data_IF_499211456709
#
_entry.id   IF_499211456709
#
_cell.length_a   1.000
_cell.length_b   1.000
_cell.length_c   1.000
_cell.angle_alpha   90.00
_cell.angle_beta   90.00
_cell.angle_gamma   90.00
#
_symmetry.space_group_name_H-M   'P 1'
#
loop_
_entity.id
_entity.type
_entity.pdbx_description
1 polymer ?
#
# COMPACT_ATOMS: atom_id res chain seq x y z
N UNK A 1 13.10 -25.38 15.68
CA UNK A 1 11.79 -24.36 15.64
C UNK A 1 12.52 -23.66 16.39
N UNK A 2 12.58 -22.73 15.33
CA UNK A 2 12.50 -21.10 15.36
C UNK A 2 11.12 -20.42 15.49
N UNK A 3 11.14 -20.11 16.72
CA UNK A 3 9.67 -19.04 16.96
C UNK A 3 9.62 -17.78 16.02
N UNK A 4 9.01 -17.62 14.85
CA UNK A 4 8.71 -16.55 14.15
C UNK A 4 8.69 -15.20 14.95
N UNK A 5 8.77 -15.09 15.91
CA UNK A 5 8.72 -13.67 17.06
C UNK A 5 10.37 -13.37 17.70
N UNK A 6 11.56 -13.78 17.03
CA UNK A 6 12.52 -13.58 18.00
C UNK A 6 13.17 -12.72 16.68
N UNK A 7 12.75 -12.39 15.13
CA UNK A 7 13.45 -11.55 14.11
C UNK A 7 13.15 -9.80 14.64
N UNK A 8 12.21 -9.70 15.16
CA UNK A 8 12.02 -8.11 15.40
C UNK A 8 12.37 -7.66 17.14
N UNK A 9 12.58 -9.06 17.76
CA UNK A 9 13.05 -8.31 19.33
C UNK A 9 14.43 -8.30 19.59
N UNK A 10 14.76 -6.82 19.78
CA UNK A 10 15.37 -6.46 20.52
C UNK A 10 16.08 -5.01 19.54
N UNK A 11 16.20 -4.54 19.11
CA UNK A 11 16.41 -2.88 19.37
C UNK A 11 15.55 -1.99 19.28
N UNK A 12 15.10 -1.36 20.16
CA UNK A 12 14.78 0.23 19.80
C UNK A 12 15.79 0.96 19.53
N UNK A 13 15.35 1.00 17.90
CA UNK A 13 16.08 1.65 17.16
C UNK A 13 15.90 3.47 17.52
N UNK A 14 17.00 4.06 17.96
CA UNK A 14 16.70 5.88 18.46
C UNK A 14 15.84 6.35 17.18
N UNK A 15 14.68 6.83 18.06
CA UNK A 15 13.52 7.56 16.59
C UNK A 15 14.60 8.10 15.42
N UNK A 16 15.59 7.86 15.41
CA UNK A 16 16.06 8.30 13.66
C UNK A 16 16.40 7.62 12.62
N UNK A 17 16.81 6.24 13.67
CA UNK A 17 16.96 4.83 12.84
C UNK A 17 15.68 3.81 12.21
N UNK A 18 14.89 4.43 13.17
CA UNK A 18 12.81 3.83 12.64
C UNK A 18 13.00 4.68 11.79
N UNK A 19 12.85 6.22 11.65
CA UNK A 19 12.49 7.03 10.33
C UNK A 19 13.29 6.57 8.49
N UNK A 20 13.85 6.15 8.81
CA UNK A 20 14.97 5.69 7.84
C UNK A 20 14.30 4.44 7.09
N UNK A 21 14.47 3.54 8.21
CA UNK A 21 13.88 2.15 7.82
C UNK A 21 12.18 2.23 7.14
N UNK A 22 11.43 2.76 7.95
CA UNK A 22 10.68 3.52 6.99
C UNK A 22 9.84 3.83 5.66
N UNK A 23 11.17 4.29 5.58
CA UNK A 23 11.66 5.02 4.04
C UNK A 23 11.82 4.23 3.42
N UNK A 24 12.64 3.67 3.74
CA UNK A 24 13.76 2.26 3.05
C UNK A 24 12.26 1.33 2.72
N UNK A 25 11.31 0.99 3.65
CA UNK A 25 10.51 -0.44 2.96
C UNK A 25 9.65 0.29 2.21
N UNK A 26 8.90 1.48 1.97
CA UNK A 26 7.96 1.88 1.02
C UNK A 26 8.59 2.35 -0.37
N UNK A 27 10.12 2.71 -0.54
CA UNK A 27 10.97 2.79 -1.46
C UNK A 27 11.06 1.58 -2.12
N UNK A 28 11.21 0.57 -1.16
CA UNK A 28 11.40 -0.81 -1.87
C UNK A 28 10.49 -1.58 -2.55
N UNK A 29 9.23 -1.37 -1.61
CA UNK A 29 8.16 -1.91 -1.76
C UNK A 29 7.42 -1.15 -3.19
N UNK A 30 7.26 0.02 -3.30
CA UNK A 30 7.04 0.81 -4.24
C UNK A 30 7.84 0.78 -5.46
N UNK A 31 9.26 0.51 -5.37
CA UNK A 31 10.08 0.34 -6.45
C UNK A 31 9.79 -0.60 -7.18
N UNK A 32 9.34 -1.83 -6.38
CA UNK A 32 9.46 -3.22 -7.29
C UNK A 32 7.73 -3.26 -7.64
N UNK A 33 6.81 -2.98 -7.06
CA UNK A 33 5.71 -2.51 -7.56
C UNK A 33 4.78 -1.59 -8.89
N UNK A 34 5.68 -0.71 -8.33
CA UNK A 34 5.55 0.82 -8.98
C UNK A 34 6.54 0.87 -10.56
N UNK A 35 7.39 0.41 -10.40
CA UNK A 35 8.76 0.03 -11.18
C UNK A 35 9.06 -1.18 -12.15
N UNK A 36 9.03 -2.18 -11.49
CA UNK A 36 9.19 -3.25 -11.92
C UNK A 36 7.84 -3.94 -12.37
N UNK A 37 7.09 -3.94 -11.83
CA UNK A 37 5.95 -4.59 -11.86
C UNK A 37 5.24 -5.92 -11.24
N UNK A 38 6.64 -5.94 -10.08
CA UNK A 38 6.53 -7.29 -9.49
C UNK A 38 6.66 -7.16 -7.89
N UNK A 39 6.12 -8.07 -6.96
CA UNK A 39 5.82 -7.95 -5.93
C UNK A 39 5.70 -9.04 -4.70
N UNK A 40 6.18 -8.55 -3.58
CA UNK A 40 6.04 -9.62 -2.76
C UNK A 40 4.71 -9.97 -2.35
N UNK A 41 4.27 -11.02 -2.26
CA UNK A 41 2.69 -11.33 -2.39
C UNK A 41 2.85 -12.14 -1.19
N UNK A 42 3.55 -12.11 -0.50
CA UNK A 42 3.33 -12.75 0.83
C UNK A 42 4.43 -12.04 2.09
N UNK A 43 4.53 -10.55 1.95
CA UNK A 43 5.38 -9.79 3.06
C UNK A 43 5.14 -9.78 4.08
N UNK A 44 4.32 -11.08 5.01
CA UNK A 44 4.60 -11.08 6.15
C UNK A 44 5.71 -10.62 7.55
N UNK A 45 5.64 -10.52 8.39
CA UNK A 45 7.22 -9.62 8.97
C UNK A 45 8.36 -11.12 9.13
N UNK A 46 7.51 -12.47 9.08
CA UNK A 46 8.80 -13.49 8.83
C UNK A 46 9.41 -13.46 8.15
N UNK A 47 9.10 -13.24 6.38
CA UNK A 47 9.75 -12.66 5.69
C UNK A 47 10.23 -11.50 5.48
N UNK A 48 10.99 -10.68 6.39
CA UNK A 48 11.30 -9.61 6.22
C UNK A 48 12.37 -9.57 7.08
N UNK A 49 13.67 -9.53 7.06
CA UNK A 49 14.89 -9.58 7.72
C UNK A 49 15.45 -7.94 8.20
N UNK A 50 15.90 -7.25 9.04
CA UNK A 50 16.42 -6.77 8.86
C UNK A 50 17.77 -7.07 9.37
N UNK A 51 18.61 -6.78 8.49
CA UNK A 51 20.91 -6.97 8.76
C UNK A 51 21.17 -6.09 10.22
N UNK A 52 22.39 -6.40 10.26
CA UNK A 52 22.99 -5.65 11.46
C UNK A 52 23.41 -4.05 10.42
N UNK A 53 23.76 -4.44 9.16
CA UNK A 53 23.97 -2.91 8.85
C UNK A 53 22.47 -1.88 8.65
N UNK A 54 21.46 -2.62 8.71
CA UNK A 54 20.16 -1.88 8.53
C UNK A 54 19.90 -2.47 6.83
N UNK A 55 19.86 -3.44 6.24
CA UNK A 55 19.43 -3.08 5.18
C UNK A 55 18.38 -4.39 5.19
N UNK A 56 17.19 -3.87 4.38
CA UNK A 56 15.98 -5.19 4.46
C UNK A 56 16.01 -6.26 3.24
N UNK A 57 16.16 -7.48 4.08
CA UNK A 57 16.37 -8.10 2.93
C UNK A 57 14.96 -9.16 3.11
N UNK A 58 14.70 -9.39 1.87
CA UNK A 58 13.15 -10.16 1.96
C UNK A 58 13.67 -11.62 1.91
N UNK A 59 13.34 -12.54 2.23
CA UNK A 59 13.20 -14.05 1.83
C UNK A 59 11.86 -14.87 1.73
N UNK A 60 12.00 -16.30 1.15
CA UNK A 60 10.58 -16.86 1.15
C UNK A 60 10.54 -16.24 -0.48
N UNK A 61 11.31 -15.99 -1.33
CA UNK A 61 10.73 -15.64 -2.77
C UNK A 61 9.91 -16.42 -3.70
N UNK A 62 9.20 -17.15 -3.11
CA UNK A 62 8.25 -18.37 -3.47
C UNK A 62 6.80 -17.77 -3.53
N UNK A 63 6.60 -16.51 -3.13
CA UNK A 63 5.81 -15.75 -3.60
C UNK A 63 5.45 -14.44 -4.26
N UNK A 64 6.99 -14.43 -4.66
CA UNK A 64 6.94 -13.64 -6.16
C UNK A 64 5.41 -13.14 -7.01
N UNK A 65 4.61 -11.93 -6.79
CA UNK A 65 3.59 -11.90 -7.91
C UNK A 65 3.87 -10.50 -9.04
N UNK A 66 3.29 -10.92 -10.19
CA UNK A 66 3.31 -9.87 -11.06
C UNK A 66 2.09 -9.55 -11.27
N UNK A 67 2.40 -7.64 -11.10
CA UNK A 67 1.91 -6.82 -11.43
C UNK A 67 1.25 -6.24 -12.50
N UNK A 68 0.25 -6.38 -12.89
CA UNK A 68 0.00 -5.99 -14.87
C UNK A 68 0.21 -4.29 -14.16
N UNK A 69 1.16 -4.02 -15.88
CA UNK A 69 0.96 -2.21 -15.82
C UNK A 69 0.05 -1.19 -15.94
N UNK A 70 -1.61 -2.09 -15.90
CA UNK A 70 -2.26 -1.35 -15.96
C UNK A 70 -2.71 -0.97 -14.41
N UNK A 71 -2.52 -2.61 -13.40
CA UNK A 71 -2.84 -2.20 -11.94
C UNK A 71 -1.90 -1.57 -11.08
N UNK A 72 0.02 -1.87 -11.49
CA UNK A 72 0.66 -1.14 -11.03
C UNK A 72 0.16 0.74 -11.14
N UNK A 73 -0.20 1.21 -12.27
CA UNK A 73 0.00 2.56 -12.55
C UNK A 73 -1.67 3.00 -12.06
N UNK A 74 -2.66 2.32 -12.04
CA UNK A 74 -3.69 2.72 -11.81
C UNK A 74 -3.38 2.67 -10.08
N UNK A 75 -2.85 1.67 -9.20
CA UNK A 75 -2.32 2.14 -7.75
C UNK A 75 -1.52 3.05 -7.52
N UNK A 76 -0.54 3.40 -8.47
CA UNK A 76 0.22 4.38 -8.15
C UNK A 76 0.00 5.39 -8.07
N UNK A 77 -1.34 5.76 -9.07
CA UNK A 77 -2.08 7.00 -9.40
C UNK A 77 -3.04 7.20 -8.01
N UNK A 78 -3.20 6.07 -7.37
CA UNK A 78 -4.60 6.17 -6.26
C UNK A 78 -3.61 7.18 -5.08
N UNK A 79 -2.05 6.57 -4.74
CA UNK A 79 -1.56 6.92 -3.68
C UNK A 79 -1.06 7.86 -4.22
N UNK A 80 -0.70 8.57 -5.07
CA UNK A 80 -0.34 9.79 -5.45
C UNK A 80 -1.20 10.62 -5.39
N UNK A 81 -2.43 10.58 -5.92
CA UNK A 81 -3.35 11.87 -5.60
C UNK A 81 -3.90 11.58 -4.46
N UNK A 82 -3.82 10.57 -3.62
CA UNK A 82 -4.65 10.82 -2.32
C UNK A 82 -3.44 11.31 -1.57
N UNK A 83 -2.05 11.48 -1.48
CA UNK A 83 -1.14 11.79 -1.11
C UNK A 83 -1.02 13.41 -1.43
N UNK A 84 -1.74 13.99 -2.67
CA UNK A 84 -1.87 15.69 -2.99
C UNK A 84 -3.13 15.93 -2.57
N UNK A 85 -3.78 15.31 -1.52
CA UNK A 85 -5.93 15.35 -1.26
C UNK A 85 -6.58 15.51 -2.69
N UNK A 86 -5.76 15.22 -3.43
CA UNK A 86 -7.11 14.81 -4.92
C UNK A 86 -7.66 13.55 -4.99
N UNK A 87 -8.53 13.78 -4.06
CA UNK A 87 -9.48 12.38 -3.61
C UNK A 87 -9.95 12.36 -4.99
N UNK A 88 -11.18 12.88 -5.30
CA UNK A 88 -11.91 12.54 -7.03
C UNK A 88 -11.07 11.91 -7.83
N UNK A 89 -9.62 12.40 -8.26
CA UNK A 89 -8.87 11.12 -9.07
C UNK A 89 -8.02 10.12 -8.44
N UNK A 90 -8.07 9.97 -7.38
CA UNK A 90 -7.36 8.82 -6.40
C UNK A 90 -8.96 7.90 -6.28
N UNK A 91 -10.07 8.20 -6.18
CA UNK A 91 -11.04 7.24 -6.53
C UNK A 91 -11.28 6.64 -7.75
N UNK A 92 -11.12 7.57 -9.04
CA UNK A 92 -11.15 7.11 -10.23
C UNK A 92 -10.14 6.30 -10.69
N UNK A 93 -8.63 6.32 -10.40
CA UNK A 93 -7.69 5.46 -10.35
C UNK A 93 -8.22 4.06 -9.50
N UNK A 94 -9.06 3.88 -8.28
CA UNK A 94 -9.27 2.91 -8.13
C UNK A 94 -10.64 1.99 -9.02
N UNK A 95 -11.40 2.90 -9.54
CA UNK A 95 -12.45 2.50 -10.54
C UNK A 95 -11.05 2.00 -11.77
N UNK A 96 -10.54 2.54 -12.09
CA UNK A 96 -9.73 1.93 -13.32
C UNK A 96 -9.02 0.92 -13.09
N UNK A 97 -8.81 0.46 -11.95
CA UNK A 97 -8.49 -1.54 -11.72
C UNK A 97 -9.21 -2.06 -12.07
N UNK A 98 -10.66 -2.02 -11.95
CA UNK A 98 -11.20 -3.37 -12.24
C UNK A 98 -11.28 -3.73 -14.09
N UNK A 99 -11.30 -5.09 -13.87
CA UNK A 99 -11.71 -5.56 -15.04
C UNK A 99 -12.52 -5.25 -15.94
N UNK A 100 -13.89 -5.06 -15.20
CA UNK A 100 -15.07 -4.08 -15.80
C UNK A 100 -15.68 -3.02 -15.16
N UNK A 101 -15.27 -1.72 -15.81
CA UNK A 101 -15.63 -0.56 -15.71
C UNK A 101 -17.15 -0.48 -15.17
N UNK A 102 -17.84 0.19 -13.80
CA UNK A 102 -18.90 0.19 -13.25
C UNK A 102 -20.22 0.56 -14.51
N UNK A 103 -20.72 0.91 -14.34
CA UNK A 103 -21.67 2.33 -14.69
C UNK A 103 -21.53 3.93 -13.69
N UNK A 104 -22.75 4.82 -14.24
CA UNK A 104 -21.69 6.29 -14.05
C UNK A 104 -22.60 6.31 -12.46
N UNK A 105 -23.72 5.62 -12.28
CA UNK A 105 -24.48 6.19 -11.09
C UNK A 105 -23.71 5.46 -10.13
N UNK A 106 -23.40 4.19 -10.35
CA UNK A 106 -22.63 3.58 -9.37
C UNK A 106 -21.14 3.59 -8.69
N UNK A 107 -20.50 4.25 -9.97
CA UNK A 107 -19.69 5.34 -9.82
C UNK A 107 -19.76 6.34 -8.64
N UNK A 108 -20.46 7.21 -8.65
CA UNK A 108 -20.78 8.23 -8.29
C UNK A 108 -21.12 8.07 -6.38
N UNK A 109 -22.24 6.91 -6.63
CA UNK A 109 -22.02 6.59 -5.18
C UNK A 109 -20.67 5.67 -4.65
N UNK A 110 -19.93 4.82 -5.58
CA UNK A 110 -18.75 4.72 -4.77
C UNK A 110 -17.99 6.09 -4.36
N UNK A 111 -18.38 6.88 -4.99
CA UNK A 111 -17.22 8.05 -4.93
C UNK A 111 -17.75 8.96 -3.49
N UNK A 112 -19.01 8.98 -3.59
CA UNK A 112 -19.25 9.10 -1.89
C UNK A 112 -19.01 8.49 -0.53
N UNK A 113 -19.17 7.00 -0.51
CA UNK A 113 -18.84 6.11 0.12
C UNK A 113 -17.35 6.35 0.49
N UNK A 114 -16.72 6.49 -0.30
CA UNK A 114 -15.01 6.90 -0.59
C UNK A 114 -14.81 8.05 0.08
N UNK A 115 -15.15 9.07 0.08
CA UNK A 115 -14.93 10.62 0.68
C UNK A 115 -15.60 10.64 2.12
N UNK A 116 -16.26 9.47 2.59
CA UNK A 116 -16.58 9.32 3.74
C UNK A 116 -15.55 7.98 4.73
N UNK A 117 -15.42 6.80 3.97
CA UNK A 117 -14.06 6.36 4.44
C UNK A 117 -12.65 7.07 4.63
N UNK A 118 -12.21 7.90 3.84
CA UNK A 118 -10.72 8.17 3.62
C UNK A 118 -11.49 10.19 4.15
N UNK A 119 -12.59 10.00 4.86
CA UNK A 119 -12.54 11.26 5.75
C UNK A 119 -10.95 11.15 6.37
N UNK A 120 -10.36 13.10 6.42
CA UNK A 120 -9.52 12.60 7.66
C UNK A 120 -7.95 11.68 7.44
N UNK A 121 -8.29 10.91 6.62
CA UNK A 121 -7.43 9.92 6.54
C UNK A 121 -5.64 10.33 6.36
N UNK A 122 -5.69 10.86 5.91
CA UNK A 122 -4.43 12.08 5.50
C UNK A 122 -3.64 12.29 7.02
N UNK A 123 -4.45 12.65 7.78
CA UNK A 123 -4.35 13.32 9.34
C UNK A 123 -4.05 12.19 10.03
N UNK A 124 -4.45 10.82 9.77
CA UNK A 124 -4.58 9.78 11.22
C UNK A 124 -3.17 9.11 10.85
N UNK A 125 -2.61 8.86 11.98
CA UNK A 125 -1.72 7.61 12.12
C UNK A 125 -2.24 6.34 12.10
N UNK A 126 -1.52 5.19 11.20
CA UNK A 126 -1.72 3.90 11.34
C UNK A 126 -2.24 3.28 12.64
N UNK A 127 -1.58 3.68 13.63
CA UNK A 127 -2.40 3.52 14.52
C UNK A 127 -3.31 3.88 15.18
N UNK A 128 -4.30 5.44 14.57
CA UNK A 128 -5.32 5.16 14.82
C UNK A 128 -6.36 4.84 13.76
N UNK A 129 -6.13 4.92 12.74
CA UNK A 129 -6.52 3.88 11.55
C UNK A 129 -5.28 3.52 10.49
N UNK A 130 -5.83 1.72 10.21
CA UNK A 130 -4.93 1.07 9.74
C UNK A 130 -5.16 1.12 7.29
N UNK A 131 -4.08 0.88 7.27
CA UNK A 131 -4.76 0.84 5.79
C UNK A 131 -5.56 -0.09 5.55
N UNK A 132 -4.82 -1.23 6.19
CA UNK A 132 -6.18 -2.52 5.85
C UNK A 132 -6.98 -2.64 6.49
N UNK A 133 -7.63 -1.71 7.38
CA UNK A 133 -9.41 -1.41 7.14
C UNK A 133 -10.12 -0.64 6.07
N UNK A 134 -9.02 0.59 5.92
CA UNK A 134 -9.87 1.18 5.01
C UNK A 134 -9.93 0.92 3.78
N UNK A 135 -8.45 -0.03 3.36
CA UNK A 135 -8.51 -1.12 2.09
C UNK A 135 -9.99 -2.01 2.16
N UNK A 136 -10.03 -2.76 3.23
CA UNK A 136 -10.99 -3.41 3.28
C UNK A 136 -12.91 -2.94 2.92
N UNK A 137 -13.09 -1.63 3.77
CA UNK A 137 -13.83 -0.81 3.27
C UNK A 137 -13.77 -0.35 1.76
N UNK A 138 -13.29 0.01 0.98
CA UNK A 138 -13.29 0.35 -0.19
C UNK A 138 -13.18 -0.76 -1.01
N UNK A 139 -12.82 -2.04 -0.95
CA UNK A 139 -13.09 -3.09 -1.78
C UNK A 139 -14.59 -3.48 -1.67
N UNK A 140 -14.73 -3.74 -0.12
CA UNK A 140 -16.35 -3.79 -0.15
C UNK A 140 -17.42 -3.15 -0.55
N UNK A 141 -17.09 -1.46 -0.27
CA UNK A 141 -17.70 -0.61 -1.04
C UNK A 141 -18.03 -0.95 -2.84
N UNK A 142 -16.89 -0.87 -3.25
CA UNK A 142 -16.19 -1.26 -4.59
C UNK A 142 -17.18 -2.35 -5.17
N UNK A 143 -17.13 -3.57 -4.76
CA UNK A 143 -18.15 -4.77 -5.00
C UNK A 143 -19.23 -4.62 -4.73
N UNK A 144 -19.88 -4.40 -3.71
CA UNK A 144 -21.16 -4.06 -3.06
C UNK A 144 -22.11 -2.93 -4.18
N UNK A 145 -21.83 -1.89 -3.51
CA UNK A 145 -22.25 -0.68 -4.69
C UNK A 145 -21.89 -0.06 -5.97
N UNK A 146 -20.53 -0.86 -6.54
CA UNK A 146 -20.56 -0.09 -7.90
C UNK A 146 -20.48 -1.35 -8.55
N UNK A 147 -20.19 -2.77 -8.28
CA UNK A 147 -20.45 -3.87 -8.87
C UNK A 147 -19.44 -3.95 -9.66
N UNK A 148 -18.14 -3.12 -9.23
CA UNK A 148 -16.68 -3.14 -9.41
C UNK A 148 -15.91 -5.04 -9.24
N UNK A 149 -15.67 -5.36 -10.49
CA UNK A 149 -14.80 -6.79 -10.49
C UNK A 149 -13.17 -6.65 -10.63
N UNK A 150 -12.24 -7.09 -9.57
CA UNK A 150 -10.81 -6.63 -9.69
C UNK A 150 -10.22 -7.86 -10.52
N UNK A 151 -11.10 -9.18 -11.00
CA UNK A 151 -9.90 -10.12 -11.14
C UNK A 151 -9.38 -10.96 -9.84
N UNK A 152 -8.78 -11.80 -10.67
CA UNK A 152 -7.73 -13.12 -9.46
C UNK A 152 -6.42 -12.08 -8.98
N UNK A 153 -5.58 -11.08 -10.12
CA UNK A 153 -4.62 -10.65 -9.74
C UNK A 153 -4.73 -9.19 -8.73
N UNK A 154 -5.92 -8.74 -8.47
CA UNK A 154 -5.89 -7.40 -7.29
C UNK A 154 -5.51 -8.22 -5.75
N UNK A 155 -6.29 -9.60 -5.86
CA UNK A 155 -6.07 -10.31 -4.16
C UNK A 155 -4.52 -10.46 -3.55
N UNK A 156 -3.63 -10.78 -4.44
CA UNK A 156 -2.16 -10.63 -3.82
C UNK A 156 -1.44 -9.48 -3.53
N UNK A 157 -2.14 -8.10 -4.43
CA UNK A 157 -1.82 -7.07 -4.23
C UNK A 157 -2.27 -6.36 -2.58
N UNK A 158 -3.91 -6.74 -2.88
CA UNK A 158 -4.50 -6.63 -1.64
C UNK A 158 -3.74 -7.21 -0.46
N UNK A 159 -3.50 -8.18 -0.65
CA UNK A 159 -2.27 -8.77 0.75
C UNK A 159 -1.29 -8.16 0.90
N UNK A 160 -0.57 -8.02 0.07
CA UNK A 160 1.06 -7.66 0.50
C UNK A 160 0.61 -5.99 1.20
N UNK A 161 -0.22 -5.73 0.24
CA UNK A 161 -0.31 -3.95 1.44
C UNK A 161 -0.76 -3.96 2.61
N UNK A 162 -1.75 -5.12 2.76
CA UNK A 162 -2.25 -5.76 4.26
C UNK A 162 -0.62 -6.06 5.14
N UNK A 163 -0.22 -6.89 4.92
CA UNK A 163 0.93 -7.38 5.51
C UNK A 163 2.28 -6.51 5.76
N UNK A 164 2.41 -5.21 4.61
CA UNK A 164 3.13 -4.27 4.88
C UNK A 164 2.39 -2.98 6.13
N UNK A 165 0.99 -2.90 5.75
CA UNK A 165 0.49 -2.04 7.01
C UNK A 165 0.45 -2.51 8.47
N UNK A 166 0.46 -4.07 8.28
CA UNK A 166 0.53 -4.98 9.38
C UNK A 166 2.25 -4.75 10.39
N UNK A 167 3.01 -4.81 9.06
CA UNK A 167 4.59 -4.39 9.94
C UNK A 167 4.67 -3.40 10.50
N UNK A 168 4.07 -1.76 9.32
CA UNK A 168 4.36 -0.49 10.13
C UNK A 168 3.46 -0.57 11.44
N UNK A 169 2.23 -0.34 11.70
CA UNK A 169 1.51 -0.61 13.00
C UNK A 169 2.36 -1.22 13.77
N UNK A 170 3.09 -2.36 13.80
CA UNK A 170 3.57 -3.08 14.64
C UNK A 170 5.13 -2.21 15.03
N UNK A 171 6.12 -1.53 13.92
CA UNK A 171 7.10 -0.74 14.50
C UNK A 171 7.17 0.60 14.56
N UNK A 172 5.55 0.99 13.76
CA UNK A 172 5.48 2.58 14.13
C UNK A 172 4.25 2.83 14.11
N UNK A 173 3.57 3.05 14.92
CA UNK A 173 2.02 3.04 15.04
C UNK A 173 1.94 4.35 14.56
N UNK A 174 2.44 5.56 15.19
CA UNK A 174 2.19 6.92 14.90
C UNK A 174 2.68 7.77 13.64
N UNK A 175 2.78 6.73 12.91
CA UNK A 175 3.31 7.14 11.28
C UNK A 175 2.04 7.84 10.62
N UNK A 176 2.23 8.74 9.94
CA UNK A 176 1.11 9.33 8.75
C UNK A 176 1.57 9.14 7.24
N UNK A 177 0.72 7.60 7.16
CA UNK A 177 1.44 6.68 6.02
C UNK A 177 1.25 7.39 4.86
N UNK A 178 0.31 8.45 4.32
CA UNK A 178 0.43 8.86 3.66
C UNK A 178 1.33 10.54 2.71
N UNK A 179 1.47 11.04 3.94
CA UNK A 179 2.47 12.00 4.03
C UNK A 179 4.06 11.69 3.93
N UNK A 180 4.37 10.27 4.51
CA UNK A 180 5.80 9.58 4.42
C UNK A 180 6.07 9.00 3.03
N UNK A 181 4.56 8.30 2.49
CA UNK A 181 4.99 8.04 1.11
C UNK A 181 4.95 9.26 -0.19
N UNK A 182 4.72 10.34 0.28
CA UNK A 182 4.60 11.36 -0.78
C UNK A 182 5.89 11.52 -1.66
N UNK A 183 7.14 11.56 -0.83
CA UNK A 183 8.59 12.29 -1.10
C UNK A 183 9.07 10.76 -2.13
N UNK A 184 9.00 9.45 -1.75
CA UNK A 184 8.88 8.46 -2.52
C UNK A 184 8.29 8.36 -4.20
N UNK A 185 6.81 8.75 -3.69
CA UNK A 185 5.75 8.94 -4.67
C UNK A 185 6.39 9.70 -6.10
N UNK A 186 6.51 11.02 -5.55
CA UNK A 186 6.93 11.92 -6.42
C UNK A 186 8.54 11.57 -7.25
N UNK A 187 9.67 11.05 -6.33
CA UNK A 187 11.21 10.17 -6.70
C UNK A 187 10.04 9.31 -7.73
N UNK A 188 9.16 8.21 -7.62
CA UNK A 188 8.93 7.07 -8.81
C UNK A 188 8.08 8.04 -9.97
N UNK A 189 7.52 8.72 -9.79
CA UNK A 189 6.75 9.37 -10.92
C UNK A 189 8.24 10.44 -11.54
N UNK A 190 9.04 10.77 -11.52
CA UNK A 190 10.08 11.28 -11.87
C UNK A 190 10.95 10.48 -12.37
N UNK A 191 11.21 9.38 -11.98
CA UNK A 191 12.15 8.31 -12.38
C UNK A 191 11.55 7.05 -13.22
N UNK A 192 10.65 6.44 -13.14
CA UNK A 192 9.89 5.44 -13.92
C UNK A 192 9.19 5.50 -15.20
N UNK A 193 8.96 6.65 -15.65
CA UNK A 193 8.48 6.82 -16.67
C UNK A 193 6.79 6.36 -16.88
N UNK A 194 6.40 6.87 -15.74
CA UNK A 194 4.87 6.74 -15.27
C UNK A 194 3.78 7.03 -15.90
N UNK A 195 3.88 7.91 -17.16
CA UNK A 195 3.55 8.16 -18.39
C UNK A 195 2.24 7.52 -18.78
#
# INVERSE_FOLDING_TARGET
FFHAEDGIRDRSPSRGLGDVYKRQLFRIHGAFMFGIGTFHGDLHPGNCILDPDGNFVFIDNGAICEAPRKVSKSLFNFFYHLSADDKDLAFESLISLAERRPRSDDVNKFKKDMHVIYKDFENLSVGQQSLTEVMMKTVRSAVENAGADYGEEGFPIIRSLMYMDGLVIRTYPDVKLISEMRDSLDEFKSGLDLE
#
